data_IF_984906846811
#
_entry.id   IF_984906846811
#
_cell.length_a   1.000
_cell.length_b   1.000
_cell.length_c   1.000
_cell.angle_alpha   90.00
_cell.angle_beta   90.00
_cell.angle_gamma   90.00
#
_symmetry.space_group_name_H-M   'P 1'
#
loop_
_entity.id
_entity.type
_entity.pdbx_description
1 polymer ?
#
# COMPACT_ATOMS: atom_id res chain seq x y z
N UNK A 1 16.40 7.83 -21.22
CA UNK A 1 15.05 7.18 -21.27
C UNK A 1 14.60 8.53 -20.87
N UNK A 2 13.44 9.15 -21.59
CA UNK A 2 12.14 9.67 -20.72
C UNK A 2 10.98 8.84 -21.48
N UNK A 3 10.71 8.85 -19.84
CA UNK A 3 9.30 7.75 -19.62
C UNK A 3 7.94 9.06 -19.61
N UNK A 4 7.13 8.42 -20.18
CA UNK A 4 6.01 9.10 -20.85
C UNK A 4 4.60 8.60 -20.49
N UNK A 5 5.27 6.97 -19.67
CA UNK A 5 3.65 6.61 -19.49
C UNK A 5 3.45 6.54 -17.54
N UNK A 6 3.60 7.71 -17.05
CA UNK A 6 3.11 7.79 -15.54
C UNK A 6 1.80 7.84 -15.06
N UNK A 7 0.94 7.78 -15.82
CA UNK A 7 -0.33 7.65 -15.80
C UNK A 7 -0.70 6.25 -15.49
N UNK A 8 -0.12 5.17 -16.29
CA UNK A 8 -0.21 4.00 -15.67
C UNK A 8 0.49 3.42 -14.61
N UNK A 9 1.60 3.53 -14.24
CA UNK A 9 2.44 3.32 -13.57
C UNK A 9 3.92 4.25 -13.22
N UNK A 10 4.23 5.25 -11.84
CA UNK A 10 4.95 5.55 -11.90
C UNK A 10 6.53 5.35 -12.19
N UNK A 11 7.51 5.81 -12.94
CA UNK A 11 8.52 5.51 -13.24
C UNK A 11 10.04 6.57 -13.11
N UNK A 12 10.73 6.99 -12.57
CA UNK A 12 11.18 6.55 -11.25
C UNK A 12 10.07 6.20 -10.38
N UNK A 13 10.52 5.37 -9.20
CA UNK A 13 9.48 5.83 -8.10
C UNK A 13 10.31 6.35 -6.74
N UNK A 14 9.74 7.29 -6.17
CA UNK A 14 10.14 7.51 -4.95
C UNK A 14 11.31 7.04 -4.12
N UNK A 15 12.13 7.55 -3.37
CA UNK A 15 13.52 6.22 -3.13
C UNK A 15 12.56 6.04 -1.86
N UNK A 16 11.46 6.53 -1.25
CA UNK A 16 10.87 6.03 0.17
C UNK A 16 9.55 5.02 -0.25
N UNK A 17 9.19 4.99 -1.62
CA UNK A 17 8.52 3.72 -2.32
C UNK A 17 9.44 2.79 -2.08
N UNK A 18 10.81 2.52 -2.77
CA UNK A 18 11.28 1.60 -3.00
C UNK A 18 11.89 1.07 -1.81
N UNK A 19 12.10 1.45 -0.54
CA UNK A 19 12.88 1.27 0.57
C UNK A 19 12.03 0.66 1.21
N UNK A 20 10.21 0.90 1.50
CA UNK A 20 9.30 0.76 2.34
C UNK A 20 8.90 -0.74 1.94
N UNK A 21 9.20 -1.00 0.15
CA UNK A 21 9.04 -2.30 -0.76
C UNK A 21 9.98 -3.49 -0.22
N UNK A 22 11.02 -3.06 0.00
CA UNK A 22 12.52 -3.83 0.56
C UNK A 22 11.69 -4.25 2.01
N UNK A 23 11.54 -2.98 2.71
CA UNK A 23 11.19 -3.33 4.14
C UNK A 23 10.22 -4.24 4.46
N UNK A 24 8.86 -4.30 3.80
CA UNK A 24 8.48 -4.75 3.89
C UNK A 24 8.29 -6.22 3.43
N UNK A 25 8.59 -6.63 2.16
CA UNK A 25 8.97 -8.16 2.05
C UNK A 25 9.85 -8.89 2.15
N UNK A 26 10.63 -8.30 2.89
CA UNK A 26 11.69 -8.88 3.90
C UNK A 26 10.59 -9.15 5.38
N UNK A 27 10.30 -7.95 6.04
CA UNK A 27 9.71 -8.39 7.24
C UNK A 27 8.39 -9.13 7.23
N UNK A 28 7.15 -8.87 6.41
CA UNK A 28 5.74 -9.47 6.95
C UNK A 28 5.20 -9.37 5.67
N UNK A 29 5.65 -9.76 4.72
CA UNK A 29 5.29 -10.32 3.21
C UNK A 29 4.24 -11.71 3.66
N UNK A 30 2.65 -11.53 3.81
CA UNK A 30 2.18 -12.29 3.79
C UNK A 30 0.45 -12.11 3.24
N UNK A 31 -0.44 -13.13 3.15
CA UNK A 31 -1.98 -12.67 2.58
C UNK A 31 -2.06 -11.71 3.92
N UNK A 32 -3.13 -10.44 3.59
CA UNK A 32 -3.63 -10.08 4.16
C UNK A 32 -5.51 -10.63 5.11
N UNK A 33 -5.92 -10.44 5.75
CA UNK A 33 -6.96 -11.60 6.19
C UNK A 33 -7.04 -12.29 6.32
N UNK A 34 -5.75 -13.09 6.42
CA UNK A 34 -5.79 -14.71 6.15
C UNK A 34 -5.47 -14.73 8.03
N UNK A 35 -6.65 -14.99 8.32
CA UNK A 35 -6.40 -14.98 9.94
C UNK A 35 -5.41 -16.06 10.88
N UNK A 36 -5.04 -15.90 11.77
CA UNK A 36 -4.14 -16.76 12.53
C UNK A 36 -3.01 -16.61 12.57
N UNK A 37 -2.00 -15.49 12.24
CA UNK A 37 -0.61 -15.35 12.08
C UNK A 37 0.10 -13.84 12.01
N UNK A 38 1.13 -13.64 12.94
CA UNK A 38 1.50 -12.59 12.90
C UNK A 38 1.72 -11.60 11.28
N UNK A 39 1.96 -11.79 10.56
CA UNK A 39 2.24 -11.97 9.61
C UNK A 39 1.20 -11.27 8.53
N UNK A 40 0.13 -12.16 8.33
CA UNK A 40 -1.10 -11.63 7.99
C UNK A 40 -1.76 -10.49 8.79
N UNK A 41 -1.80 -10.65 10.20
CA UNK A 41 -2.10 -9.08 11.23
C UNK A 41 -1.24 -8.10 10.31
N UNK A 42 -0.16 -8.37 10.38
CA UNK A 42 0.83 -6.96 10.21
C UNK A 42 0.12 -6.83 8.69
N UNK A 43 0.16 -7.43 7.65
CA UNK A 43 -0.07 -7.07 6.67
C UNK A 43 -1.32 -6.29 6.40
N UNK A 44 -2.49 -6.96 6.87
CA UNK A 44 -3.82 -6.19 7.24
C UNK A 44 -3.82 -4.65 7.78
N UNK A 45 -2.96 -5.03 9.07
CA UNK A 45 -2.75 -3.29 9.67
C UNK A 45 -2.29 -2.30 8.88
N UNK A 46 -1.33 -3.01 7.55
CA UNK A 46 -0.86 -2.18 6.89
C UNK A 46 -1.60 -1.46 5.22
N UNK A 47 -2.57 -2.22 5.04
CA UNK A 47 -3.34 -1.95 4.33
C UNK A 47 -4.57 -0.88 4.93
N UNK A 48 -5.21 -1.34 5.97
CA UNK A 48 -5.99 -0.42 7.10
C UNK A 48 -5.18 0.90 7.29
N UNK A 49 -3.98 0.51 7.65
CA UNK A 49 -2.93 2.24 7.94
C UNK A 49 -3.25 3.42 6.47
N UNK A 50 -3.11 2.30 5.35
CA UNK A 50 -3.20 3.36 3.77
C UNK A 50 -4.34 3.78 3.85
N UNK A 51 -5.17 2.80 4.50
CA UNK A 51 -6.87 3.20 3.93
C UNK A 51 -7.04 4.77 4.88
N UNK A 52 -6.62 4.73 5.98
CA UNK A 52 -7.07 5.66 7.11
C UNK A 52 -6.01 6.78 6.18
N UNK A 53 -4.65 6.66 6.14
CA UNK A 53 -4.03 8.13 5.07
C UNK A 53 -4.47 8.43 4.05
N UNK A 54 -5.09 7.05 3.31
CA UNK A 54 -6.05 8.26 1.99
C UNK A 54 -6.62 8.88 2.19
N UNK A 55 -7.75 8.25 3.29
CA UNK A 55 -8.91 8.88 3.27
C UNK A 55 -8.70 10.44 4.22
N UNK A 56 -7.49 10.55 5.38
CA UNK A 56 -7.26 11.78 5.43
C UNK A 56 -6.78 12.84 4.22
N UNK A 57 -6.10 12.31 3.91
CA UNK A 57 -5.58 12.81 2.15
C UNK A 57 -6.55 13.61 1.49
N UNK A 58 -7.61 12.98 0.93
CA UNK A 58 -8.74 12.91 0.75
C UNK A 58 -9.94 14.18 1.29
N UNK A 59 -10.22 13.75 2.49
CA UNK A 59 -10.85 14.03 3.13
C UNK A 59 -12.26 13.06 2.52
N UNK A 60 -12.07 12.24 2.69
CA UNK A 60 -13.00 10.89 2.09
C UNK A 60 -13.92 11.03 3.03
N UNK A 61 -15.41 10.53 3.48
CA UNK A 61 -16.10 10.16 4.41
C UNK A 61 -16.05 9.03 5.40
N UNK A 62 -14.93 7.89 5.28
CA UNK A 62 -14.91 6.98 5.94
C UNK A 62 -13.54 5.82 5.01
N UNK A 63 -12.45 5.48 6.01
CA UNK A 63 -11.46 4.79 5.42
C UNK A 63 -12.22 3.04 4.79
N UNK A 64 -13.38 2.92 5.10
CA UNK A 64 -13.65 1.99 4.81
C UNK A 64 -14.45 2.03 2.98
N UNK A 65 -14.35 3.28 2.71
CA UNK A 65 -15.02 3.52 1.70
C UNK A 65 -13.98 3.08 0.65
N UNK A 66 -12.54 3.07 1.02
CA UNK A 66 -11.56 2.94 0.08
C UNK A 66 -11.29 1.40 -0.44
N UNK A 67 -10.97 0.97 -1.81
CA UNK A 67 -10.97 -0.10 -2.46
C UNK A 67 -9.95 -0.61 -2.95
N UNK A 68 -8.82 -1.10 -2.61
CA UNK A 68 -7.34 -1.50 -3.74
C UNK A 68 -7.90 -2.00 -4.80
N UNK A 69 -7.35 -1.38 -6.20
CA UNK A 69 -7.63 -2.35 -7.35
C UNK A 69 -5.99 -2.47 -7.95
N UNK A 70 -6.13 -3.14 -9.30
CA UNK A 70 -5.16 -2.73 -9.80
C UNK A 70 -5.50 -2.35 -11.14
N UNK A 71 -4.46 -0.90 -11.10
CA UNK A 71 -4.49 -0.10 -11.77
C UNK A 71 -5.93 0.96 -11.99
#
# INVERSE_FOLDING_TARGET
>A
MIYLDNAATSFPKPESVYQELDRFARASLANPGRAGHRMAMAAEKTLDDVRHALNQFFRGESPDRWAFTRN
#
